data_IF_198217484119
#
_entry.id   IF_198217484119
#
_cell.length_a   1.000
_cell.length_b   1.000
_cell.length_c   1.000
_cell.angle_alpha   90.00
_cell.angle_beta   90.00
_cell.angle_gamma   90.00
#
_symmetry.space_group_name_H-M   'P 1'
#
loop_
_entity.id
_entity.type
_entity.pdbx_description
1 polymer ?
#
# COMPACT_ATOMS: atom_id res chain seq x y z
N UNK A 1 22.68 -44.42 -28.01
CA UNK A 1 22.70 -43.43 -27.07
C UNK A 1 21.75 -41.90 -27.64
N UNK A 2 20.70 -41.92 -26.46
CA UNK A 2 19.93 -40.74 -26.79
C UNK A 2 21.63 -39.28 -26.03
N UNK A 3 22.00 -38.60 -27.04
CA UNK A 3 22.85 -37.37 -26.20
C UNK A 3 21.46 -36.50 -25.58
N UNK A 4 21.25 -36.56 -24.41
CA UNK A 4 20.96 -35.33 -23.98
C UNK A 4 21.94 -34.17 -23.95
N UNK A 5 21.34 -33.12 -25.04
CA UNK A 5 21.18 -32.08 -25.50
C UNK A 5 20.68 -31.18 -24.58
N UNK A 6 21.49 -30.27 -24.19
CA UNK A 6 20.70 -29.05 -23.32
C UNK A 6 21.45 -28.08 -23.67
N UNK A 7 20.25 -26.88 -23.36
CA UNK A 7 20.19 -25.51 -23.98
C UNK A 7 19.82 -24.46 -22.56
N UNK A 8 20.64 -23.18 -22.62
CA UNK A 8 20.24 -22.53 -21.73
C UNK A 8 18.61 -21.90 -21.95
N UNK A 9 18.22 -21.82 -20.85
CA UNK A 9 16.55 -21.16 -20.66
C UNK A 9 16.87 -19.18 -20.69
N UNK A 10 16.53 -18.63 -21.70
CA UNK A 10 16.40 -17.30 -21.83
C UNK A 10 15.85 -16.58 -21.04
N UNK A 11 14.64 -17.00 -20.40
CA UNK A 11 14.32 -16.40 -19.01
C UNK A 11 14.40 -16.63 -17.99
N UNK A 12 15.10 -17.64 -17.13
CA UNK A 12 15.14 -18.17 -16.14
C UNK A 12 17.51 -18.09 -16.04
N UNK A 13 17.64 -18.36 -16.98
CA UNK A 13 19.06 -18.66 -17.17
C UNK A 13 19.91 -19.98 -16.56
N UNK A 14 18.83 -20.94 -16.13
CA UNK A 14 19.13 -22.41 -16.38
C UNK A 14 19.19 -22.72 -17.23
N UNK A 15 19.87 -24.23 -17.06
CA UNK A 15 20.14 -25.49 -18.33
C UNK A 15 18.79 -26.25 -18.49
N UNK A 16 18.28 -26.24 -19.25
CA UNK A 16 17.00 -27.06 -19.93
C UNK A 16 17.16 -27.97 -20.95
N UNK A 17 16.90 -29.16 -21.09
CA UNK A 17 17.01 -30.09 -21.79
C UNK A 17 16.17 -30.34 -23.60
N UNK A 18 16.76 -30.00 -24.46
CA UNK A 18 16.40 -29.55 -25.97
C UNK A 18 15.28 -30.98 -26.30
N UNK A 19 13.81 -30.28 -26.49
CA UNK A 19 12.57 -31.12 -26.80
C UNK A 19 12.12 -31.49 -25.53
N UNK A 20 12.70 -31.08 -24.17
CA UNK A 20 11.84 -31.03 -23.12
C UNK A 20 10.43 -30.45 -23.05
N UNK A 21 9.53 -30.69 -21.91
CA UNK A 21 8.62 -29.78 -21.98
C UNK A 21 8.35 -28.10 -21.76
N UNK A 22 9.74 -28.08 -20.97
CA UNK A 22 10.30 -26.43 -20.95
C UNK A 22 10.82 -25.73 -22.43
N UNK A 23 11.25 -26.30 -23.22
CA UNK A 23 12.14 -26.05 -24.31
C UNK A 23 10.87 -26.13 -25.13
N UNK A 24 10.02 -27.08 -25.60
CA UNK A 24 9.01 -27.30 -26.38
C UNK A 24 8.14 -25.50 -26.25
N UNK A 25 7.45 -25.52 -24.82
CA UNK A 25 6.77 -24.60 -24.48
C UNK A 25 7.29 -23.28 -25.23
N UNK A 26 9.04 -22.52 -24.93
CA UNK A 26 9.45 -21.61 -25.64
C UNK A 26 9.37 -21.51 -26.97
N UNK A 27 9.56 -22.63 -27.12
CA UNK A 27 9.51 -22.94 -28.82
C UNK A 27 8.03 -22.45 -29.48
N UNK A 28 6.90 -22.47 -28.63
CA UNK A 28 5.62 -22.87 -29.08
C UNK A 28 5.60 -21.40 -28.53
N UNK A 29 6.04 -20.98 -27.53
CA UNK A 29 5.23 -19.44 -27.23
C UNK A 29 6.09 -18.16 -28.34
N UNK A 30 7.55 -18.61 -27.79
CA UNK A 30 7.86 -16.89 -28.14
C UNK A 30 9.88 -17.20 -28.73
N UNK A 31 10.27 -17.92 -28.94
CA UNK A 31 11.50 -18.30 -28.73
C UNK A 31 11.61 -19.54 -30.08
N UNK A 32 12.94 -19.13 -30.86
CA UNK A 32 13.33 -20.38 -31.68
C UNK A 32 14.31 -20.79 -31.60
N UNK A 33 14.82 -22.43 -31.86
CA UNK A 33 16.10 -22.90 -31.43
C UNK A 33 16.92 -22.83 -32.94
N UNK A 34 18.10 -21.79 -32.86
CA UNK A 34 19.06 -21.45 -33.69
C UNK A 34 20.84 -21.81 -33.27
N UNK A 35 21.42 -22.18 -33.78
CA UNK A 35 22.88 -22.60 -33.51
C UNK A 35 23.20 -22.93 -31.95
N UNK A 36 21.78 -23.92 -31.18
CA UNK A 36 22.20 -24.50 -30.18
C UNK A 36 21.76 -23.58 -28.84
N UNK A 37 21.21 -22.37 -29.01
CA UNK A 37 20.47 -21.50 -28.59
C UNK A 37 19.45 -21.19 -28.68
N UNK A 38 18.42 -20.74 -27.63
CA UNK A 38 17.17 -20.16 -28.03
C UNK A 38 16.96 -18.78 -27.97
N UNK A 39 16.64 -18.39 -29.22
CA UNK A 39 16.81 -16.92 -29.52
C UNK A 39 15.35 -15.81 -29.64
N UNK A 40 14.99 -15.13 -29.45
CA UNK A 40 13.27 -14.56 -29.29
C UNK A 40 13.73 -14.16 -30.46
N UNK A 41 11.82 -14.23 -31.05
CA UNK A 41 11.50 -13.92 -32.46
C UNK A 41 11.37 -12.61 -32.28
N UNK A 42 11.64 -11.46 -33.28
CA UNK A 42 11.48 -10.09 -33.58
C UNK A 42 9.96 -9.89 -33.23
N UNK A 43 9.22 -10.51 -33.54
CA UNK A 43 7.96 -10.01 -33.44
C UNK A 43 6.94 -10.54 -32.04
N UNK A 44 7.84 -10.72 -31.28
CA UNK A 44 7.13 -11.61 -29.83
C UNK A 44 6.91 -10.43 -29.38
N UNK A 45 5.67 -10.69 -28.90
CA UNK A 45 5.03 -9.35 -27.78
C UNK A 45 6.36 -9.01 -26.38
N UNK A 46 6.11 -7.89 -26.13
CA UNK A 46 7.44 -7.65 -25.10
C UNK A 46 7.25 -8.54 -24.01
N UNK A 47 8.76 -8.46 -23.24
CA UNK A 47 8.82 -9.52 -21.86
C UNK A 47 7.82 -8.93 -20.69
N UNK A 48 6.74 -9.23 -20.69
CA UNK A 48 6.35 -9.12 -18.91
C UNK A 48 7.63 -8.83 -18.35
N UNK A 49 7.86 -8.03 -17.87
CA UNK A 49 8.95 -7.52 -16.82
C UNK A 49 7.58 -8.21 -15.91
N UNK A 50 8.82 -9.42 -15.08
CA UNK A 50 7.96 -9.83 -13.59
C UNK A 50 7.57 -8.40 -12.90
N UNK A 51 6.18 -8.17 -12.24
CA UNK A 51 5.90 -7.30 -11.18
C UNK A 51 6.65 -7.72 -10.07
N UNK A 52 6.92 -7.14 -8.90
CA UNK A 52 7.15 -7.24 -8.01
C UNK A 52 7.05 -6.35 -7.13
N UNK A 53 5.66 -7.14 -6.08
CA UNK A 53 5.36 -6.03 -5.17
C UNK A 53 5.67 -6.61 -3.53
N UNK A 54 6.03 -5.39 -2.84
CA UNK A 54 6.24 -5.15 -1.89
C UNK A 54 5.32 -5.97 -0.40
N UNK A 55 5.19 -6.52 -0.01
CA UNK A 55 4.02 -7.37 0.89
C UNK A 55 4.86 -6.39 2.07
N UNK A 56 3.54 -5.51 2.69
CA UNK A 56 4.16 -4.54 3.98
C UNK A 56 3.97 -5.36 5.31
N UNK A 57 4.10 -6.45 5.45
CA UNK A 57 3.32 -7.38 6.78
C UNK A 57 4.81 -7.95 6.84
N UNK A 58 5.05 -8.74 5.95
CA UNK A 58 6.32 -9.58 5.96
C UNK A 58 7.68 -9.34 5.12
N UNK A 59 7.43 -7.45 5.05
CA UNK A 59 8.65 -7.34 4.18
C UNK A 59 9.52 -7.91 3.06
N UNK A 60 8.74 -8.84 2.33
CA UNK A 60 9.34 -9.70 1.30
C UNK A 60 8.63 -9.15 0.11
N UNK A 61 9.36 -9.38 -0.84
CA UNK A 61 8.82 -9.16 -2.22
C UNK A 61 8.45 -10.29 -2.61
N UNK A 62 7.14 -10.17 -2.88
CA UNK A 62 6.71 -10.98 -4.08
C UNK A 62 6.28 -10.82 -5.62
N UNK A 63 6.34 -12.30 -6.19
CA UNK A 63 6.42 -12.37 -7.48
C UNK A 63 4.87 -11.98 -8.33
N UNK A 64 4.79 -10.96 -9.21
CA UNK A 64 3.42 -10.65 -9.80
C UNK A 64 3.45 -11.60 -10.91
N UNK A 65 2.03 -12.22 -10.97
CA UNK A 65 1.29 -13.37 -11.54
C UNK A 65 1.65 -14.78 -10.72
N UNK A 66 2.61 -14.88 -9.39
CA UNK A 66 2.70 -15.97 -8.98
C UNK A 66 2.06 -16.50 -8.04
N UNK A 67 1.91 -18.16 -7.50
CA UNK A 67 0.82 -18.32 -6.75
C UNK A 67 0.54 -17.30 -5.51
N UNK A 68 1.47 -17.07 -4.68
CA UNK A 68 1.87 -16.09 -3.37
C UNK A 68 1.13 -14.61 -3.87
N UNK A 69 0.84 -14.38 -5.02
CA UNK A 69 0.61 -13.14 -5.28
C UNK A 69 -1.13 -13.37 -5.21
N UNK A 70 -1.23 -14.15 -6.42
CA UNK A 70 -2.62 -14.75 -6.19
C UNK A 70 -3.55 -15.17 -4.83
N UNK A 71 -2.49 -15.76 -4.34
CA UNK A 71 -3.21 -16.21 -3.20
C UNK A 71 -3.57 -14.56 -1.98
N UNK A 72 -2.59 -13.58 -2.33
CA UNK A 72 -2.96 -12.81 -1.52
C UNK A 72 -4.06 -11.67 -1.96
N UNK A 73 -4.23 -11.43 -3.38
CA UNK A 73 -5.20 -10.52 -3.94
C UNK A 73 -6.44 -11.40 -3.58
N UNK A 74 -6.89 -12.98 -3.54
CA UNK A 74 -8.41 -13.70 -3.72
C UNK A 74 -7.97 -13.68 -2.31
N UNK A 75 -7.41 -13.42 -1.34
CA UNK A 75 -7.53 -12.73 0.44
C UNK A 75 -7.91 -11.34 0.24
N UNK A 76 -8.50 -10.75 -0.43
CA UNK A 76 -8.75 -9.47 -0.58
C UNK A 76 -7.51 -8.40 -0.43
N UNK A 77 -6.42 -8.40 -0.46
CA UNK A 77 -5.03 -7.60 -0.65
C UNK A 77 -5.15 -6.56 -1.81
N UNK A 78 -4.80 -5.62 -1.14
CA UNK A 78 -4.50 -4.59 -2.52
C UNK A 78 -3.57 -3.93 -2.98
N UNK A 79 -3.39 -3.60 -3.51
CA UNK A 79 -1.85 -2.76 -3.98
C UNK A 79 -2.03 -1.17 -4.28
N UNK A 80 -1.31 -0.61 -3.87
CA UNK A 80 -1.27 0.66 -3.38
C UNK A 80 0.06 1.23 -4.05
N UNK A 81 -0.21 2.21 -4.77
CA UNK A 81 1.27 3.03 -6.12
C UNK A 81 1.78 2.23 -6.32
N UNK A 82 0.77 0.78 -7.07
CA UNK A 82 1.27 0.24 -8.47
C UNK A 82 2.55 -0.45 -7.78
N UNK A 83 2.49 -1.03 -5.94
CA UNK A 83 3.89 -1.25 -5.63
C UNK A 83 3.52 -2.41 -4.47
N UNK A 84 2.68 -1.32 -3.25
CA UNK A 84 2.88 -2.17 -2.36
C UNK A 84 1.40 -3.28 -1.91
N UNK A 85 1.41 -4.58 -1.26
CA UNK A 85 0.56 -5.07 -0.66
C UNK A 85 0.02 -4.99 0.24
N UNK A 86 -0.81 -4.49 0.33
CA UNK A 86 -1.46 -4.06 1.85
C UNK A 86 -2.63 -4.95 2.16
N UNK A 87 -2.76 -5.65 3.31
CA UNK A 87 -3.63 -6.74 3.98
C UNK A 87 -5.20 -6.18 3.96
N UNK A 88 -6.24 -6.61 3.99
CA UNK A 88 -7.62 -6.02 4.22
C UNK A 88 -7.73 -5.65 5.85
N UNK A 89 -8.37 -4.35 5.36
CA UNK A 89 -8.00 -3.84 6.85
C UNK A 89 -9.55 -4.43 7.45
N UNK A 90 -8.64 -5.41 8.88
CA UNK A 90 -9.78 -6.08 9.57
C UNK A 90 -9.74 -5.31 10.86
N UNK A 91 -11.45 -4.74 10.86
CA UNK A 91 -11.67 -4.29 11.77
C UNK A 91 -12.07 -5.21 12.80
N UNK A 92 -11.24 -5.20 13.58
CA UNK A 92 -11.36 -6.38 15.03
C UNK A 92 -12.36 -5.12 15.64
N UNK A 93 -13.04 -5.86 16.67
CA UNK A 93 -13.62 -4.84 18.05
C UNK A 93 -12.25 -4.75 18.86
N UNK A 94 -12.63 -3.65 19.78
CA UNK A 94 -11.31 -3.21 20.44
C UNK A 94 -10.87 -4.41 21.40
N UNK A 95 -10.37 -5.63 21.59
CA UNK A 95 -9.26 -6.12 22.05
C UNK A 95 -8.76 -5.55 23.53
N UNK A 96 -8.47 -6.23 24.77
CA UNK A 96 -8.05 -5.08 26.14
C UNK A 96 -6.75 -6.18 26.23
N UNK A 97 -5.92 -6.14 25.72
CA UNK A 97 -4.19 -6.42 26.09
C UNK A 97 -3.63 -6.31 25.48
N UNK A 98 -2.16 -5.73 26.06
CA UNK A 98 -1.30 -4.84 25.07
C UNK A 98 0.42 -5.73 24.76
N UNK A 99 -0.35 -6.33 23.50
CA UNK A 99 0.94 -6.65 22.91
C UNK A 99 1.66 -5.85 22.36
N UNK A 100 2.61 -5.27 22.40
CA UNK A 100 3.91 -4.19 21.31
C UNK A 100 3.94 -4.39 20.28
N UNK A 101 4.34 -5.83 20.24
CA UNK A 101 4.55 -6.58 18.87
C UNK A 101 3.63 -6.60 17.58
N UNK A 102 2.25 -6.36 18.29
CA UNK A 102 1.10 -6.67 17.13
C UNK A 102 0.49 -5.29 17.03
N UNK A 103 0.22 -5.24 15.73
CA UNK A 103 -0.64 -4.78 14.81
C UNK A 103 -0.50 -3.11 14.82
N UNK A 104 -0.57 -2.58 13.89
CA UNK A 104 -1.15 -1.53 13.42
C UNK A 104 -2.34 -0.99 13.77
N UNK A 105 -2.48 -0.09 14.72
CA UNK A 105 -3.49 0.46 15.62
C UNK A 105 -4.34 0.93 14.92
N UNK A 106 -5.91 0.55 14.78
CA UNK A 106 -7.04 1.08 14.59
C UNK A 106 -7.27 2.14 12.88
N UNK A 107 -8.57 1.81 12.43
CA UNK A 107 -8.64 3.41 12.15
C UNK A 107 -7.95 4.41 12.73
N UNK A 108 -7.22 5.09 12.78
CA UNK A 108 -6.62 6.18 13.57
C UNK A 108 -8.26 7.05 13.38
N UNK A 109 -8.46 7.68 14.44
CA UNK A 109 -9.76 8.81 14.94
C UNK A 109 -9.21 9.57 15.28
N UNK A 110 -9.88 10.75 14.74
CA UNK A 110 -9.77 12.02 15.37
C UNK A 110 -8.99 12.24 16.82
N UNK A 111 -10.05 11.69 17.35
CA UNK A 111 -10.60 11.64 19.05
C UNK A 111 -9.48 10.89 19.71
N UNK A 112 -9.60 9.86 19.24
CA UNK A 112 -7.73 8.98 18.97
C UNK A 112 -6.36 9.74 19.03
N UNK A 113 -6.53 10.59 18.10
CA UNK A 113 -4.74 10.88 17.74
C UNK A 113 -5.36 12.11 19.09
N UNK A 114 -6.38 13.04 18.91
CA UNK A 114 -6.28 14.25 19.83
C UNK A 114 -6.34 13.63 21.35
N UNK A 115 -6.54 12.32 21.84
CA UNK A 115 -6.62 12.04 23.36
C UNK A 115 -4.90 11.66 23.71
N UNK A 116 -4.53 11.04 22.16
CA UNK A 116 -3.08 10.49 22.78
C UNK A 116 -2.01 11.99 22.63
N UNK A 117 -2.26 12.71 21.41
CA UNK A 117 -1.39 13.63 21.24
C UNK A 117 -1.39 15.25 21.30
N UNK A 118 -3.00 15.36 21.85
CA UNK A 118 -3.22 16.92 21.73
C UNK A 118 -2.82 17.67 22.64
N UNK A 119 -2.14 17.01 23.94
CA UNK A 119 -1.11 17.93 24.27
C UNK A 119 -0.06 18.79 24.07
N UNK A 120 1.08 17.62 23.01
CA UNK A 120 1.74 17.82 22.17
C UNK A 120 1.84 18.94 21.63
N UNK A 121 0.39 18.57 20.37
CA UNK A 121 0.19 19.72 19.54
C UNK A 121 -0.16 20.93 19.87
N UNK A 122 -0.82 21.21 21.34
CA UNK A 122 -1.50 22.21 21.94
C UNK A 122 0.53 23.02 22.79
N UNK A 123 0.92 22.07 22.92
CA UNK A 123 2.90 23.04 23.09
C UNK A 123 3.48 23.64 22.05
N UNK A 124 2.68 23.26 20.38
CA UNK A 124 3.25 23.56 19.14
C UNK A 124 1.95 24.54 19.03
N UNK A 125 0.82 25.53 19.41
CA UNK A 125 0.16 25.77 18.96
C UNK A 125 -0.63 25.15 17.77
N UNK A 126 -0.44 23.69 17.23
CA UNK A 126 -1.01 23.71 16.21
C UNK A 126 -2.77 22.02 16.68
N UNK A 127 -3.19 22.01 16.06
CA UNK A 127 -4.04 20.65 15.94
C UNK A 127 -4.38 20.25 14.88
N UNK A 128 -4.97 19.45 14.49
CA UNK A 128 -5.33 18.21 13.41
C UNK A 128 -6.58 18.78 12.73
N UNK A 129 -6.63 18.59 11.23
CA UNK A 129 -7.85 18.36 10.93
C UNK A 129 -8.77 17.11 11.27
N UNK A 130 -9.70 17.47 11.09
CA UNK A 130 -11.11 16.33 11.54
C UNK A 130 -11.19 15.42 10.52
N UNK A 131 -10.83 15.47 9.30
CA UNK A 131 -11.48 14.54 7.97
C UNK A 131 -10.01 13.80 7.48
N UNK A 132 -9.25 14.59 7.75
CA UNK A 132 -7.81 14.24 6.72
C UNK A 132 -6.39 13.82 8.01
N UNK A 133 -6.25 14.61 9.12
CA UNK A 133 -5.78 14.11 10.39
C UNK A 133 -3.91 15.08 9.80
N UNK A 134 -4.31 16.06 9.16
CA UNK A 134 -3.30 17.22 8.38
C UNK A 134 -2.90 17.87 9.49
N UNK A 135 -1.95 18.50 10.43
CA UNK A 135 -1.68 19.21 11.42
C UNK A 135 -1.67 20.84 10.85
N UNK A 136 -2.64 21.77 11.40
CA UNK A 136 -2.85 23.01 11.31
C UNK A 136 -2.44 24.07 12.68
N UNK A 137 -1.70 24.37 12.01
CA UNK A 137 -0.91 25.61 13.02
C UNK A 137 -1.87 26.81 13.27
N UNK A 138 -2.40 26.95 14.41
CA UNK A 138 -3.55 27.70 14.90
C UNK A 138 -2.28 28.90 14.79
N UNK A 139 -3.10 30.27 13.90
CA UNK A 139 -2.91 31.31 14.12
C UNK A 139 -1.56 31.58 12.45
N UNK A 140 -1.42 31.00 11.85
CA UNK A 140 -1.25 30.98 10.33
C UNK A 140 -2.16 31.20 9.30
N UNK A 141 -2.61 29.69 9.60
CA UNK A 141 -3.95 29.25 9.16
C UNK A 141 -5.06 28.64 9.49
N UNK A 142 -6.21 29.31 9.32
CA UNK A 142 -7.08 29.16 10.35
C UNK A 142 -8.33 27.91 9.58
N UNK A 143 -7.67 26.91 8.29
CA UNK A 143 -8.38 25.99 7.71
C UNK A 143 -7.49 25.41 7.55
N UNK A 144 -7.72 24.08 6.93
CA UNK A 144 -7.40 22.71 5.79
C UNK A 144 -7.14 23.12 4.72
N UNK A 145 -5.90 23.59 3.74
CA UNK A 145 -5.91 24.11 2.70
C UNK A 145 -6.94 22.41 1.58
N UNK A 146 -7.15 21.74 1.71
CA UNK A 146 -7.51 20.47 1.21
C UNK A 146 -9.43 20.30 1.40
N UNK A 147 -9.47 20.60 3.03
CA UNK A 147 -11.19 20.71 2.89
C UNK A 147 -11.90 21.77 3.16
N UNK A 148 -10.92 22.92 3.15
CA UNK A 148 -12.01 24.23 3.50
C UNK A 148 -12.71 24.05 4.91
N UNK A 149 -12.94 23.61 6.03
CA UNK A 149 -13.72 23.62 6.71
C UNK A 149 -12.94 24.83 8.03
N UNK A 150 -13.78 25.23 8.52
CA UNK A 150 -13.25 26.21 9.66
C UNK A 150 -13.37 25.28 11.15
N UNK A 151 -11.75 25.44 11.66
CA UNK A 151 -12.11 24.20 12.42
C UNK A 151 -12.69 25.33 13.51
N UNK A 152 -13.90 24.06 14.11
CA UNK A 152 -14.40 24.51 15.35
C UNK A 152 -14.15 25.01 16.85
N UNK A 153 -14.60 26.68 17.08
CA UNK A 153 -13.96 27.00 17.61
C UNK A 153 -14.15 26.28 19.33
N UNK A 154 -13.88 25.52 20.47
CA UNK A 154 -14.35 25.24 21.58
C UNK A 154 -14.65 26.71 22.32
N UNK A 155 -16.03 26.29 22.84
CA UNK A 155 -16.89 27.65 23.30
C UNK A 155 -16.00 28.41 24.49
N UNK A 156 -15.21 29.08 24.55
CA UNK A 156 -14.84 29.95 25.49
C UNK A 156 -16.06 30.79 26.53
N UNK A 157 -16.24 29.72 27.85
CA UNK A 157 -17.20 30.23 28.70
C UNK A 157 -16.90 31.81 29.05
N UNK A 158 -18.06 33.20 28.45
CA UNK A 158 -18.01 34.15 29.29
C UNK A 158 -18.94 34.69 29.42
N UNK A 159 -19.22 34.64 30.18
CA UNK A 159 -20.62 35.14 30.80
C UNK A 159 -21.69 36.07 30.31
N UNK A 160 -23.10 36.16 30.44
CA UNK A 160 -23.61 36.65 29.65
C UNK A 160 -23.93 38.32 30.09
N UNK A 161 -22.98 39.01 29.73
CA UNK A 161 -23.33 40.71 29.82
C UNK A 161 -24.15 41.18 28.79
N UNK A 162 -25.09 41.20 28.18
CA UNK A 162 -25.92 42.14 27.40
C UNK A 162 -27.24 42.34 27.89
N UNK A 163 -27.92 43.30 28.56
CA UNK A 163 -28.79 43.95 28.38
C UNK A 163 -29.47 43.98 27.33
N UNK A 164 -31.11 43.40 27.24
CA UNK A 164 -31.68 42.88 26.47
C UNK A 164 -32.85 44.78 26.50
N UNK A 165 -32.24 45.72 25.27
CA UNK A 165 -32.91 46.34 24.65
C UNK A 165 -34.57 45.96 24.20
N UNK A 166 -35.62 45.94 24.66
CA UNK A 166 -36.55 45.51 23.87
C UNK A 166 -37.22 46.60 22.64
N UNK A 167 -37.73 45.68 21.28
CA UNK A 167 -37.75 46.25 20.24
C UNK A 167 -39.53 46.90 20.68
N UNK A 168 -40.07 47.87 20.74
CA UNK A 168 -41.03 48.45 19.95
C UNK A 168 -40.88 49.72 20.20
#
# INVERSE_FOLDING_TARGET
MLNNIYTTNPETGREIRVGGTIFNRLIQDQYDYINGKLVRRNNAPPRQLRSYFFNTITHRRVIGGGRRYFELVNNGWDIENDYYLVPPLVISDPDPDPNPDAVRRNPVTFEGLISVHGESLAKCNMTLCRECFIPITLGINEYCEEHQLLLYRPYKGDSPSHEALPLN
#
